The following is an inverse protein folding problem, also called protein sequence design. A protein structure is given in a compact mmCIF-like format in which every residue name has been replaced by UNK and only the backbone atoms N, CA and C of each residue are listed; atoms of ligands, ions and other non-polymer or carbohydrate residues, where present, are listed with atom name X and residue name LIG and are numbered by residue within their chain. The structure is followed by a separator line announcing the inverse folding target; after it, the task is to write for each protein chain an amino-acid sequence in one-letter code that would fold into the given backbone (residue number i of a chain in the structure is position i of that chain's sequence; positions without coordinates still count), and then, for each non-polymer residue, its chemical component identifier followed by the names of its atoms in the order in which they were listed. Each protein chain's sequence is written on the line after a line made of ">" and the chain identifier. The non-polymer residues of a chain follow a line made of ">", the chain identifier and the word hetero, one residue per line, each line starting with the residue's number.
data_IF_137754251689
#
_entry.id   IF_137754251689
#
_cell.length_a   1.000
_cell.length_b   1.000
_cell.length_c   1.000
_cell.angle_alpha   90.00
_cell.angle_beta   90.00
_cell.angle_gamma   90.00
#
_symmetry.space_group_name_H-M   'P 1'
#
loop_
_entity.id
_entity.type
_entity.pdbx_description
1 polymer ?
#
# COMPACT_ATOMS: atom_id res chain seq x y z
N UNK A 1 -8.86 17.41 4.84
CA UNK A 1 -8.62 16.25 3.76
C UNK A 1 -8.00 15.04 4.37
N UNK A 2 -8.83 13.63 4.49
CA UNK A 2 -7.69 12.48 4.83
C UNK A 2 -7.09 12.43 3.32
N UNK A 3 -5.98 12.13 3.55
CA UNK A 3 -4.86 11.97 2.01
C UNK A 3 -5.36 10.68 1.28
N UNK A 4 -5.03 10.48 0.21
CA UNK A 4 -5.23 9.67 -1.22
C UNK A 4 -5.14 7.70 -0.36
N UNK A 5 -4.36 7.71 0.08
CA UNK A 5 -4.20 6.48 0.53
C UNK A 5 -5.49 5.99 1.24
N UNK A 6 -5.57 6.86 2.41
CA UNK A 6 -7.19 6.78 3.20
C UNK A 6 -8.18 6.78 2.20
N UNK A 7 -8.85 7.70 1.48
CA UNK A 7 -9.69 7.74 0.90
C UNK A 7 -9.69 6.40 0.27
N UNK A 8 -8.77 5.96 -0.98
CA UNK A 8 -9.28 4.73 -1.29
C UNK A 8 -9.19 3.35 -0.37
N UNK A 9 -8.92 3.27 0.75
CA UNK A 9 -9.12 2.66 1.77
C UNK A 9 -10.32 2.49 2.29
N UNK A 10 -11.08 3.30 2.36
CA UNK A 10 -12.43 3.97 2.85
C UNK A 10 -13.22 3.52 2.09
N UNK A 11 -12.73 3.48 0.55
CA UNK A 11 -13.86 2.92 -0.76
C UNK A 11 -13.92 1.79 -1.12
N UNK A 12 -12.71 0.87 -0.18
CA UNK A 12 -12.98 -0.58 -0.53
C UNK A 12 -13.33 -1.36 0.22
N UNK A 13 -14.79 -1.98 -0.31
CA UNK A 13 -15.71 -1.99 0.20
C UNK A 13 -16.07 -3.84 -0.89
N UNK A 14 -16.73 -5.12 0.18
CA UNK A 14 -16.79 -5.92 -0.48
C UNK A 14 -17.88 -5.68 -1.84
N UNK A 15 -17.89 -5.98 -2.93
CA UNK A 15 -18.44 -5.64 -4.58
C UNK A 15 -17.74 -4.36 -5.31
N UNK A 16 -16.45 -3.88 -4.78
CA UNK A 16 -15.80 -2.42 -5.31
C UNK A 16 -15.29 -3.69 -6.31
N UNK A 17 -15.04 -2.61 -7.53
CA UNK A 17 -13.85 -2.70 -8.91
C UNK A 17 -12.79 -2.18 -8.45
N UNK A 18 -11.38 -3.50 -8.51
CA UNK A 18 -10.10 -2.68 -8.61
C UNK A 18 -9.71 -1.84 -9.27
N UNK A 19 -9.82 -2.02 -10.71
CA UNK A 19 -10.27 -0.96 -11.66
C UNK A 19 -10.55 0.43 -11.50
N UNK A 20 -11.72 0.72 -10.69
CA UNK A 20 -12.29 1.91 -10.83
C UNK A 20 -11.66 2.23 -9.15
N UNK A 21 -11.37 1.11 -7.87
CA UNK A 21 -10.68 1.91 -6.82
C UNK A 21 -9.12 2.54 -7.52
N UNK A 22 -8.35 1.53 -8.60
CA UNK A 22 -6.91 2.27 -9.22
C UNK A 22 -7.14 3.39 -9.73
N UNK A 23 -8.43 3.60 -10.46
CA UNK A 23 -8.19 4.58 -11.47
C UNK A 23 -8.76 6.04 -10.88
N UNK A 24 -9.98 5.81 -9.53
CA UNK A 24 -9.84 6.27 -8.25
C UNK A 24 -8.85 7.03 -7.63
N UNK A 25 -7.91 6.57 -7.05
CA UNK A 25 -6.41 6.73 -6.59
C UNK A 25 -5.39 7.57 -7.35
N UNK A 26 -5.10 7.47 -8.80
CA UNK A 26 -4.94 8.07 -9.65
C UNK A 26 -5.26 9.84 -10.13
N UNK A 27 -6.97 9.64 -9.96
CA UNK A 27 -7.34 10.81 -10.37
C UNK A 27 -7.45 11.96 -9.01
N UNK A 28 -7.09 11.16 -8.25
CA UNK A 28 -6.91 12.00 -6.90
C UNK A 28 -6.10 12.29 -6.32
N UNK A 29 -4.70 11.78 -6.73
CA UNK A 29 -3.39 12.02 -6.68
C UNK A 29 -3.04 13.43 -7.53
N UNK A 30 -3.84 13.27 -9.03
CA UNK A 30 -3.71 14.59 -9.55
C UNK A 30 -4.58 15.60 -9.55
N UNK A 31 -5.38 15.45 -8.67
CA UNK A 31 -6.60 16.90 -8.46
C UNK A 31 -5.37 17.43 -7.14
N UNK A 32 -4.79 16.42 -6.35
CA UNK A 32 -4.61 17.31 -4.82
C UNK A 32 -3.29 18.12 -5.41
N UNK A 33 -2.63 17.03 -6.08
CA UNK A 33 -1.25 17.67 -6.71
C UNK A 33 -1.19 19.37 -7.51
N UNK A 34 -2.56 19.08 -8.18
CA UNK A 34 -2.63 20.01 -8.99
C UNK A 34 -3.24 21.73 -8.22
N UNK A 35 -3.89 21.49 -6.93
CA UNK A 35 -4.01 22.32 -5.53
C UNK A 35 -2.87 23.16 -5.22
N UNK A 36 -1.62 22.63 -5.24
CA UNK A 36 -0.44 23.14 -4.52
C UNK A 36 0.68 23.65 -5.74
N UNK A 37 1.32 24.66 -5.32
CA UNK A 37 2.27 25.24 -6.22
C UNK A 37 1.45 25.55 -7.84
N UNK A 38 0.87 26.83 -7.37
CA UNK A 38 0.39 26.78 -9.05
C UNK A 38 0.54 28.00 -9.27
N UNK A 39 1.85 28.67 -9.21
CA UNK A 39 2.54 29.61 -9.60
C UNK A 39 3.50 29.33 -10.32
N UNK A 40 4.27 28.07 -9.92
CA UNK A 40 5.43 27.04 -10.95
C UNK A 40 4.87 26.68 -11.69
N UNK A 41 4.47 27.56 -12.67
CA UNK A 41 3.93 26.40 -14.17
C UNK A 41 4.50 25.15 -14.50
N UNK A 42 6.47 25.10 -14.30
CA UNK A 42 7.33 24.27 -15.13
C UNK A 42 7.08 23.44 -13.94
N UNK A 43 6.79 23.45 -12.65
CA UNK A 43 7.12 22.36 -11.59
C UNK A 43 6.44 21.62 -11.89
N UNK A 44 7.14 19.90 -11.91
CA UNK A 44 6.65 18.50 -12.29
C UNK A 44 5.94 17.94 -11.21
N UNK A 45 4.89 17.47 -11.17
CA UNK A 45 4.19 16.61 -9.49
C UNK A 45 3.30 15.96 -10.52
N UNK A 46 3.34 15.40 -9.77
CA UNK A 46 2.12 14.15 -10.00
C UNK A 46 2.03 12.33 -9.03
N UNK A 47 1.67 11.52 -10.33
CA UNK A 47 1.92 10.74 -9.50
C UNK A 47 3.10 10.14 -9.89
N UNK A 48 3.82 9.15 -9.05
CA UNK A 48 5.19 8.84 -8.99
C UNK A 48 5.00 7.34 -9.47
N UNK A 49 4.29 6.63 -8.31
CA UNK A 49 4.07 5.35 -8.49
C UNK A 49 2.02 4.80 -8.78
N UNK A 50 2.17 4.48 -9.89
CA UNK A 50 0.18 4.40 -10.05
C UNK A 50 0.28 3.34 -9.05
N UNK A 51 -1.32 3.87 -9.04
CA UNK A 51 -2.50 2.84 -7.45
C UNK A 51 -2.27 1.41 -7.96
N UNK A 52 -1.92 0.86 -7.35
CA UNK A 52 -1.74 -1.00 -7.75
C UNK A 52 -2.53 -1.21 -6.27
N UNK A 53 -3.50 -2.48 -6.50
CA UNK A 53 -3.81 -2.89 -5.17
C UNK A 53 -3.96 -4.41 -5.81
N UNK A 54 -3.26 -5.04 -5.07
CA UNK A 54 -2.89 -6.72 -4.82
C UNK A 54 -3.24 -7.51 -4.33
N UNK A 55 -4.68 -8.41 -4.48
CA UNK A 55 -5.16 -8.96 -3.15
C UNK A 55 -4.90 -10.25 -3.21
N UNK A 56 -4.52 -10.43 -1.60
CA UNK A 56 -4.58 -11.81 -1.41
C UNK A 56 -2.87 -12.68 -1.74
N UNK A 57 -3.03 -13.80 -2.84
CA UNK A 57 -1.42 -14.10 -2.84
C UNK A 57 -0.64 -13.35 -4.04
N UNK A 58 -1.45 -12.29 -4.49
CA UNK A 58 -0.59 -11.34 -5.65
C UNK A 58 0.24 -10.37 -4.87
N UNK A 59 1.40 -10.60 -5.38
CA UNK A 59 2.49 -9.36 -4.33
C UNK A 59 2.39 -8.09 -4.62
N UNK A 60 2.46 -7.80 -5.66
CA UNK A 60 2.65 -6.29 -5.96
C UNK A 60 1.88 -5.76 -7.09
N UNK A 61 1.48 -4.75 -7.41
CA UNK A 61 1.53 -3.71 -9.24
C UNK A 61 0.55 -4.59 -9.76
N UNK A 62 -0.39 -4.96 -9.27
CA UNK A 62 -1.83 -4.84 -9.82
C UNK A 62 -2.30 -3.60 -10.35
N UNK A 63 -2.14 -3.49 -11.18
CA UNK A 63 -3.12 -2.04 -11.97
C UNK A 63 -3.40 -2.66 -13.48
N UNK A 64 -4.84 -3.06 -13.05
CA UNK A 64 -5.30 -3.34 -14.41
C UNK A 64 -5.77 -2.57 -15.91
N UNK A 65 -5.88 -2.73 -17.02
CA UNK A 65 -6.02 -2.28 -17.92
C UNK A 65 -7.36 -2.58 -17.82
N UNK A 66 -8.15 -1.77 -18.08
CA UNK A 66 -9.68 -1.35 -19.43
C UNK A 66 -10.02 -3.02 -20.06
N UNK A 67 -8.81 -3.40 -20.94
CA UNK A 67 -9.19 -4.66 -21.23
C UNK A 67 -8.67 -5.99 -20.50
N UNK A 68 -8.49 -5.90 -19.42
CA UNK A 68 -8.04 -6.47 -18.51
C UNK A 68 -8.81 -7.44 -17.58
N UNK A 69 -8.85 -8.93 -17.18
CA UNK A 69 -9.98 -8.96 -16.47
C UNK A 69 -9.95 -8.22 -15.22
N UNK A 70 -10.67 -7.58 -14.60
CA UNK A 70 -10.64 -6.85 -13.20
C UNK A 70 -11.33 -7.60 -12.06
N UNK A 71 -10.72 -7.36 -10.76
CA UNK A 71 -10.85 -8.35 -9.46
C UNK A 71 -12.02 -7.43 -8.90
N UNK A 72 -13.00 -7.98 -8.67
CA UNK A 72 -14.33 -7.38 -7.62
C UNK A 72 -14.07 -8.03 -6.20
N UNK A 73 -13.71 -7.16 -5.00
CA UNK A 73 -13.16 -7.81 -4.22
C UNK A 73 -14.07 -8.10 -3.04
N UNK A 74 -13.66 -8.98 -2.18
CA UNK A 74 -14.74 -9.74 -1.19
C UNK A 74 -14.76 -9.53 0.02
N UNK A 75 -15.11 -9.86 0.73
CA UNK A 75 -15.67 -10.00 1.90
C UNK A 75 -14.41 -10.55 2.65
N UNK A 76 -13.57 -10.24 3.91
CA UNK A 76 -11.80 -11.50 4.14
C UNK A 76 -11.24 -11.13 3.11
N UNK A 77 -11.42 -10.25 2.02
CA UNK A 77 -10.28 -10.43 1.22
C UNK A 77 -9.17 -9.56 2.09
N UNK A 78 -7.54 -10.14 2.26
CA UNK A 78 -6.38 -9.27 1.93
C UNK A 78 -5.81 -8.16 1.11
N UNK A 79 -6.25 -7.02 1.28
CA UNK A 79 -5.83 -6.07 0.13
C UNK A 79 -4.62 -5.59 0.78
N UNK A 80 -4.02 -5.15 -0.48
CA UNK A 80 -2.28 -4.44 -0.34
C UNK A 80 -2.33 -2.94 -1.71
N UNK A 81 -3.03 -1.68 -1.06
CA UNK A 81 -2.72 -0.87 -1.72
C UNK A 81 -1.26 -0.15 -1.31
N UNK A 82 -0.74 0.40 -2.85
CA UNK A 82 0.22 0.74 -2.64
C UNK A 82 -0.16 2.45 -3.90
N UNK A 83 0.84 2.78 -3.38
CA UNK A 83 0.75 4.54 -4.64
C UNK A 83 2.01 5.68 -4.01
N UNK A 84 2.16 6.29 -5.20
CA UNK A 84 3.43 7.27 -4.93
C UNK A 84 3.20 8.47 -5.61
N UNK A 85 3.61 9.47 -4.72
CA UNK A 85 3.09 10.74 -5.33
C UNK A 85 4.23 11.65 -5.71
N UNK A 86 4.64 12.19 -6.59
CA UNK A 86 5.95 13.20 -6.40
C UNK A 86 5.36 14.78 -6.44
N UNK A 87 6.25 15.69 -6.29
CA UNK A 87 6.40 16.85 -6.24
C UNK A 87 7.99 17.64 -6.37
N UNK A 88 8.22 18.19 -7.67
CA UNK A 88 9.24 18.80 -8.12
C UNK A 88 10.04 17.25 -8.29
N UNK A 89 9.66 16.32 -8.43
CA UNK A 89 10.62 14.66 -8.42
C UNK A 89 11.26 14.57 -7.12
N UNK A 90 10.66 14.97 -5.90
CA UNK A 90 10.63 14.53 -4.41
C UNK A 90 9.49 13.38 -4.19
N UNK A 91 9.66 12.40 -4.39
CA UNK A 91 9.03 11.14 -4.21
C UNK A 91 8.24 10.63 -3.02
N UNK A 92 7.30 10.52 -2.74
CA UNK A 92 6.60 9.63 -1.16
C UNK A 92 5.95 8.66 -1.87
N UNK A 93 6.16 7.40 -1.33
CA UNK A 93 5.76 6.67 -1.45
C UNK A 93 5.17 5.43 -0.21
N UNK A 94 3.92 5.22 -0.41
CA UNK A 94 3.56 4.16 1.19
C UNK A 94 2.21 3.45 0.10
N UNK A 95 2.32 2.30 1.05
CA UNK A 95 1.96 1.05 1.17
C UNK A 95 0.97 0.53 2.03
N UNK A 96 -0.17 0.29 2.25
CA UNK A 96 -0.89 -0.11 3.32
C UNK A 96 -1.39 -1.36 3.21
N UNK A 97 -1.53 -2.48 4.61
CA UNK A 97 -2.55 -3.91 4.09
C UNK A 97 -3.22 -3.85 4.79
N UNK A 98 -5.01 -4.15 5.00
CA UNK A 98 -5.49 -4.47 5.69
C UNK A 98 -6.77 -5.54 5.18
N UNK A 99 -7.20 -6.04 5.78
CA UNK A 99 -8.57 -7.76 5.66
C UNK A 99 -9.81 -6.29 5.14
N UNK A 100 -10.74 -6.93 4.27
CA UNK A 100 -12.32 -6.27 3.71
C UNK A 100 -13.18 -7.32 5.49
N UNK A 101 -14.04 -6.33 6.09
CA UNK A 101 -14.84 -6.67 7.11
C UNK A 101 -14.12 -6.83 8.55
N UNK A 102 -13.04 -6.78 8.30
CA UNK A 102 -11.94 -6.90 9.73
C UNK A 102 -13.16 -5.60 10.35
N UNK A 103 -13.14 -5.52 11.71
CA UNK A 103 -13.27 -5.12 13.22
C UNK A 103 -12.83 -5.31 13.86
N UNK A 104 -13.08 -4.37 15.11
CA UNK A 104 -13.15 -4.64 16.80
C UNK A 104 -13.86 -6.04 17.39
N UNK A 105 -15.01 -6.18 16.26
CA UNK A 105 -15.96 -7.24 16.73
C UNK A 105 -15.60 -8.44 15.82
N UNK A 106 -15.20 -8.06 14.82
CA UNK A 106 -14.63 -9.58 13.91
C UNK A 106 -12.89 -9.39 13.50
N UNK A 107 -12.14 -9.33 14.90
CA UNK A 107 -10.62 -9.47 14.77
C UNK A 107 -10.79 -10.06 13.35
N UNK A 108 -9.38 -9.91 12.74
CA UNK A 108 -9.21 -10.96 11.76
C UNK A 108 -7.76 -11.73 12.84
N UNK A 109 -7.97 -13.49 12.22
CA UNK A 109 -7.33 -14.13 12.55
C UNK A 109 -6.52 -15.22 11.89
N UNK A 110 -5.71 -16.12 12.39
CA UNK A 110 -4.67 -16.90 11.78
C UNK A 110 -4.15 -16.66 11.32
N UNK A 111 -3.99 -17.44 9.81
CA UNK A 111 -2.45 -16.86 8.50
C UNK A 111 -2.68 -15.96 8.03
N UNK A 112 -3.98 -14.96 8.09
CA UNK A 112 -4.03 -13.15 7.39
C UNK A 112 -3.06 -12.56 8.57
N UNK A 113 -3.63 -12.88 9.79
CA UNK A 113 -2.95 -12.40 10.90
C UNK A 113 -2.09 -12.06 11.15
N UNK A 114 -1.33 -13.17 11.24
CA UNK A 114 0.09 -13.97 11.35
C UNK A 114 0.94 -12.52 10.71
N UNK A 115 0.72 -13.18 9.22
CA UNK A 115 1.59 -12.24 7.96
C UNK A 115 1.45 -10.92 8.27
N UNK A 116 0.24 -10.35 8.65
CA UNK A 116 0.22 -8.89 8.64
C UNK A 116 1.05 -8.38 10.15
N UNK A 117 0.74 -9.01 11.01
CA UNK A 117 1.60 -9.05 12.25
C UNK A 117 3.58 -8.93 12.05
N UNK A 118 3.38 -9.90 11.42
CA UNK A 118 4.75 -10.10 10.81
C UNK A 118 5.32 -8.95 9.79
N UNK A 119 4.66 -8.65 8.89
CA UNK A 119 4.94 -7.45 7.59
C UNK A 119 5.08 -6.50 8.94
N UNK A 120 3.99 -5.73 9.08
CA UNK A 120 4.13 -4.69 10.43
C UNK A 120 5.44 -4.59 11.43
N UNK A 121 6.01 -5.78 12.14
CA UNK A 121 6.72 -5.98 13.01
C UNK A 121 8.42 -5.35 12.15
N UNK A 122 8.66 -5.98 10.75
CA UNK A 122 9.44 -6.09 10.04
C UNK A 122 9.68 -4.30 9.78
N UNK A 123 8.12 -3.43 9.81
CA UNK A 123 8.69 -2.27 9.15
C UNK A 123 8.98 -1.20 10.57
N UNK A 124 8.35 -1.52 11.47
CA UNK A 124 8.68 -0.69 12.68
C UNK A 124 10.03 -1.60 13.11
N UNK A 125 10.79 -2.99 12.66
CA UNK A 125 12.22 -2.99 12.91
C UNK A 125 13.06 -2.17 11.74
N UNK A 126 12.65 -2.06 10.24
CA UNK A 126 13.06 -1.33 9.59
C UNK A 126 13.34 0.54 10.00
N UNK A 127 12.38 1.01 10.35
CA UNK A 127 12.25 2.16 10.92
C UNK A 127 13.27 2.64 12.56
N UNK A 128 13.63 1.87 12.88
CA UNK A 128 14.63 1.89 14.34
C UNK A 128 15.93 1.07 13.35
N UNK A 129 16.29 0.97 12.63
CA UNK A 129 17.61 0.17 12.03
C UNK A 129 18.33 0.79 10.92
N UNK A 130 17.29 1.10 9.58
CA UNK A 130 17.64 2.00 8.73
C UNK A 130 18.13 3.93 9.27
N UNK A 131 19.58 3.74 9.35
CA UNK A 131 19.89 5.00 9.99
C UNK A 131 21.27 5.17 9.74
N UNK A 132 22.11 6.31 9.84
CA UNK A 132 23.85 6.32 9.60
C UNK A 132 24.33 5.79 10.42
N UNK A 133 25.33 4.66 9.55
CA UNK A 133 26.56 3.98 10.42
C UNK A 133 26.22 2.60 10.91
N UNK A 134 24.37 2.22 10.26
CA UNK A 134 24.13 0.71 9.85
C UNK A 134 24.67 0.09 8.66
N UNK A 135 23.92 -0.80 8.45
CA UNK A 135 24.69 -1.69 7.26
C UNK A 135 23.02 -2.01 6.98
N UNK A 136 22.90 -2.86 5.35
CA UNK A 136 21.66 -3.04 4.97
C UNK A 136 21.52 -4.77 5.74
N UNK A 137 22.30 -5.70 5.51
CA UNK A 137 22.64 -6.74 5.96
C UNK A 137 21.94 -6.99 7.63
N UNK A 138 22.05 -5.70 8.93
CA UNK A 138 21.16 -6.11 9.75
C UNK A 138 19.82 -5.82 9.87
N UNK A 139 19.19 -4.72 8.50
CA UNK A 139 17.81 -5.08 8.25
C UNK A 139 17.22 -6.10 7.57
N UNK A 140 18.18 -7.13 6.59
CA UNK A 140 17.80 -8.38 6.25
C UNK A 140 17.36 -9.45 7.26
N UNK A 141 18.80 -9.41 8.63
CA UNK A 141 18.76 -10.47 8.99
C UNK A 141 17.63 -10.09 10.06
N UNK A 142 17.30 -9.13 10.39
CA UNK A 142 16.00 -8.63 11.48
C UNK A 142 14.68 -9.42 10.89
N UNK A 143 14.64 -8.72 9.55
CA UNK A 143 13.04 -8.97 8.35
C UNK A 143 13.57 -10.77 8.64
N UNK A 144 14.03 -11.54 8.39
CA UNK A 144 13.90 -12.82 8.59
C UNK A 144 13.78 -13.38 10.04
N UNK A 145 14.42 -13.31 11.10
CA UNK A 145 14.03 -13.45 12.33
C UNK A 145 12.45 -13.29 12.84
N UNK A 146 11.97 -12.16 12.34
CA UNK A 146 10.64 -11.73 12.94
C UNK A 146 9.74 -12.47 12.21
N UNK A 147 9.93 -12.81 10.65
CA UNK A 147 9.27 -13.14 9.75
C UNK A 147 8.99 -14.91 10.28
N UNK A 148 10.46 -14.91 10.53
CA UNK A 148 10.15 -16.54 10.95
C UNK A 148 9.57 -17.17 12.03
N UNK A 149 9.36 -16.19 13.48
CA UNK A 149 8.36 -16.51 14.63
C UNK A 149 6.85 -16.48 14.56
N UNK A 150 6.48 -15.71 13.13
CA UNK A 150 5.11 -15.99 12.77
C UNK A 150 4.94 -17.17 11.45
N UNK A 151 6.42 -18.20 10.74
CA UNK A 151 5.77 -18.96 10.25
C UNK A 151 5.84 -18.36 8.92
N UNK A 152 6.45 -16.92 8.22
CA UNK A 152 6.37 -16.30 7.65
C UNK A 152 7.69 -16.56 6.61
N UNK A 153 7.91 -15.97 5.48
CA UNK A 153 9.20 -15.53 4.64
C UNK A 153 8.86 -14.64 3.88
N UNK A 154 10.11 -13.45 3.93
CA UNK A 154 9.93 -12.47 3.40
C UNK A 154 10.12 -12.89 1.99
N UNK A 155 9.65 -12.13 0.57
CA UNK A 155 9.52 -12.40 -0.32
C UNK A 155 11.18 -12.62 -1.04
#
# INVERSE_FOLDING_TARGET
>A
IPGVLRAVVEAANPGASVLCLCEKGDAMIMEETGKIFKKEKEMKKGIAFPTSISVNNCVCHFSPLKSDQDYILKDGDLVKIDLGVHVDGFIANVAHTFVLGASKENPVAGRKADVIKAAHLCAEAALRLVKPGNQNTQVTEAWNKIAHAFHCTPI
#
